data_IF_640857651162
#
_entry.id   IF_640857651162
#
_cell.length_a   1.000
_cell.length_b   1.000
_cell.length_c   1.000
_cell.angle_alpha   90.00
_cell.angle_beta   90.00
_cell.angle_gamma   90.00
#
_symmetry.space_group_name_H-M   'P 1'
#
loop_
_entity.id
_entity.type
_entity.pdbx_description
1 polymer ?
#
# COMPACT_ATOMS: atom_id res chain seq x y z
N UNK A 1 15.90 -44.27 2.74
CA UNK A 1 16.02 -42.37 3.73
C UNK A 1 14.32 -41.84 3.69
N UNK A 2 13.70 -41.79 4.48
CA UNK A 2 12.24 -41.57 4.87
C UNK A 2 12.78 -39.56 4.48
N UNK A 3 12.35 -39.32 3.71
CA UNK A 3 12.01 -38.27 3.21
C UNK A 3 10.59 -37.28 4.68
N UNK A 4 11.45 -36.52 5.49
CA UNK A 4 10.41 -35.87 6.15
C UNK A 4 9.70 -34.57 6.08
N UNK A 5 8.65 -35.38 5.29
CA UNK A 5 7.49 -34.37 4.94
C UNK A 5 7.68 -32.90 6.02
N UNK A 6 7.19 -32.06 5.56
CA UNK A 6 6.83 -30.70 6.60
C UNK A 6 5.61 -31.20 7.08
N UNK A 7 5.19 -30.87 8.44
CA UNK A 7 3.99 -31.28 9.76
C UNK A 7 3.69 -29.71 9.73
N UNK A 8 2.63 -28.51 8.94
CA UNK A 8 2.28 -27.42 9.86
C UNK A 8 2.26 -27.63 11.36
N UNK A 9 2.21 -26.97 12.30
CA UNK A 9 1.96 -27.29 13.69
C UNK A 9 0.71 -26.34 13.90
N UNK A 10 -0.12 -27.01 14.90
CA UNK A 10 -1.77 -26.72 15.06
C UNK A 10 -1.79 -25.27 15.57
N UNK A 11 -1.07 -25.03 15.74
CA UNK A 11 -1.19 -23.12 16.31
C UNK A 11 0.03 -22.65 15.34
N UNK A 12 -0.27 -21.67 14.22
CA UNK A 12 0.68 -20.81 13.51
C UNK A 12 1.66 -20.08 14.51
N UNK A 13 2.91 -19.63 14.34
CA UNK A 13 3.51 -18.52 14.99
C UNK A 13 4.59 -18.17 14.21
N UNK A 14 4.82 -16.75 14.47
CA UNK A 14 5.57 -15.87 13.85
C UNK A 14 7.24 -16.44 14.17
N UNK A 15 7.60 -16.97 14.23
CA UNK A 15 8.89 -17.56 14.72
C UNK A 15 10.19 -17.19 13.85
N UNK A 16 9.55 -16.73 12.40
CA UNK A 16 10.76 -17.34 11.22
C UNK A 16 10.02 -15.98 10.32
N UNK A 17 11.47 -15.23 10.09
CA UNK A 17 10.82 -14.13 9.16
C UNK A 17 10.81 -15.04 7.59
N UNK A 18 9.19 -14.48 6.78
CA UNK A 18 9.08 -15.19 5.86
C UNK A 18 10.07 -14.35 5.01
N UNK A 19 10.55 -15.25 4.26
CA UNK A 19 11.78 -15.24 2.99
C UNK A 19 11.85 -14.13 1.82
N UNK A 20 12.29 -13.49 1.22
CA UNK A 20 11.84 -12.60 0.31
C UNK A 20 12.00 -11.39 0.26
N UNK A 21 11.89 -10.59 -0.21
CA UNK A 21 12.27 -9.31 -0.96
C UNK A 21 11.14 -7.94 0.27
N UNK A 22 10.24 -8.81 0.55
CA UNK A 22 9.36 -8.56 1.21
C UNK A 22 9.29 -8.72 2.90
N UNK A 23 10.31 -9.39 3.41
CA UNK A 23 10.19 -10.19 5.05
C UNK A 23 9.87 -9.06 5.93
N UNK A 24 10.95 -7.89 5.56
CA UNK A 24 11.30 -6.59 6.28
C UNK A 24 9.66 -5.83 6.60
N UNK A 25 8.85 -6.46 5.89
CA UNK A 25 7.66 -5.48 5.53
C UNK A 25 6.00 -6.54 5.93
N UNK A 26 5.81 -7.83 5.76
CA UNK A 26 5.33 -8.80 5.84
C UNK A 26 5.08 -8.89 7.54
N UNK A 27 4.14 -8.91 7.75
CA UNK A 27 3.36 -8.93 9.17
C UNK A 27 1.87 -9.03 9.51
N UNK A 28 1.65 -10.76 10.56
CA UNK A 28 1.19 -11.59 10.82
C UNK A 28 -0.30 -10.20 11.52
N UNK A 29 0.18 -8.95 11.82
CA UNK A 29 -0.64 -7.73 12.60
C UNK A 29 -1.10 -6.59 11.37
N UNK A 30 -1.88 -5.79 11.61
CA UNK A 30 -1.77 -4.70 11.12
C UNK A 30 -1.55 -3.46 12.24
N UNK A 31 -2.07 -2.35 11.31
CA UNK A 31 -2.30 -0.87 11.69
C UNK A 31 -0.42 -0.13 11.52
N UNK A 32 -0.48 0.66 12.34
CA UNK A 32 0.50 2.16 11.84
C UNK A 32 1.77 1.48 12.73
N UNK A 33 2.83 2.04 11.99
CA UNK A 33 3.90 1.77 12.77
C UNK A 33 4.99 3.31 12.93
N UNK A 34 4.73 4.12 12.21
CA UNK A 34 4.85 5.16 12.82
C UNK A 34 4.28 6.27 12.92
N UNK A 35 4.33 7.49 13.32
CA UNK A 35 3.33 8.85 13.15
C UNK A 35 3.90 9.49 11.96
N UNK A 36 3.49 9.73 11.14
CA UNK A 36 3.47 10.26 9.64
C UNK A 36 2.09 10.79 9.33
N UNK A 37 2.12 12.49 9.11
CA UNK A 37 0.99 12.82 8.23
C UNK A 37 1.83 12.96 7.00
N UNK A 38 0.30 13.02 6.12
CA UNK A 38 0.18 12.88 4.63
C UNK A 38 0.49 14.09 4.16
N UNK A 39 1.47 14.45 2.73
CA UNK A 39 0.99 15.82 2.64
C UNK A 39 -0.25 15.98 1.85
N UNK A 40 -0.62 17.22 1.46
CA UNK A 40 -2.03 17.60 0.90
C UNK A 40 -1.54 18.37 -0.33
N UNK A 41 -2.00 18.37 -1.34
CA UNK A 41 -1.97 19.18 -2.63
C UNK A 41 -2.86 20.33 -2.98
N UNK A 42 -2.89 20.84 -3.81
CA UNK A 42 -3.79 21.86 -4.35
C UNK A 42 -4.95 21.53 -4.97
N UNK A 43 -4.97 20.19 -6.21
CA UNK A 43 -5.92 19.55 -6.35
C UNK A 43 -6.92 18.80 -6.04
N UNK A 44 -8.06 18.90 -6.43
CA UNK A 44 -9.03 18.16 -5.46
C UNK A 44 -9.55 16.57 -5.11
N UNK A 45 -8.22 16.06 -5.64
CA UNK A 45 -8.27 14.52 -5.20
C UNK A 45 -6.75 13.84 -4.91
N UNK A 46 -6.67 13.57 -3.91
CA UNK A 46 -5.41 13.29 -3.35
C UNK A 46 -5.09 11.74 -3.56
N UNK A 47 -4.25 11.45 -4.09
CA UNK A 47 -3.87 10.24 -4.66
C UNK A 47 -2.49 9.70 -3.94
N UNK A 48 -2.57 8.94 -2.69
CA UNK A 48 -1.54 8.18 -2.31
C UNK A 48 -1.14 6.65 -3.20
N UNK A 49 -0.23 6.70 -4.03
CA UNK A 49 0.10 5.22 -4.68
C UNK A 49 1.25 5.07 -5.20
N UNK A 50 1.66 3.91 -5.94
CA UNK A 50 3.00 3.06 -6.36
C UNK A 50 2.49 3.04 -7.85
N UNK A 51 3.59 3.02 -8.99
CA UNK A 51 3.40 2.70 -9.90
C UNK A 51 3.53 1.09 -10.14
N UNK A 52 2.80 0.41 -9.65
CA UNK A 52 2.33 -0.84 -9.61
C UNK A 52 1.29 -1.40 -10.36
N UNK A 53 0.83 -2.62 -11.09
CA UNK A 53 -0.45 -2.61 -11.54
C UNK A 53 -1.95 -2.14 -11.24
N UNK A 54 -1.91 -2.08 -9.59
CA UNK A 54 -2.80 -1.08 -9.44
C UNK A 54 -3.02 -0.75 -9.18
N UNK A 55 -2.05 0.48 -8.80
CA UNK A 55 -1.67 1.87 -9.08
C UNK A 55 -2.14 2.68 -9.89
N UNK A 56 -1.37 2.22 -11.42
CA UNK A 56 -2.04 2.36 -12.76
C UNK A 56 -2.94 2.40 -12.78
N UNK A 57 -3.56 1.48 -12.35
CA UNK A 57 -5.70 1.47 -12.95
C UNK A 57 -5.96 2.86 -12.85
N UNK A 58 -5.48 3.68 -11.42
CA UNK A 58 -6.19 5.02 -11.20
C UNK A 58 -5.70 6.47 -11.63
N UNK A 59 -4.52 6.25 -11.61
CA UNK A 59 -3.82 7.36 -12.35
C UNK A 59 -4.53 6.96 -14.25
N UNK A 60 -4.52 5.71 -14.74
CA UNK A 60 -5.03 5.96 -16.19
C UNK A 60 -6.45 6.62 -16.27
N UNK A 61 -7.30 5.79 -15.37
CA UNK A 61 -8.68 6.42 -14.87
C UNK A 61 -8.60 7.63 -15.10
N UNK A 62 -7.78 8.31 -14.02
CA UNK A 62 -7.78 10.25 -14.14
C UNK A 62 -7.36 10.74 -15.08
N UNK A 63 -6.27 10.13 -15.49
CA UNK A 63 -6.01 10.48 -17.04
C UNK A 63 -7.11 10.43 -17.76
N UNK A 64 -7.87 9.53 -18.04
CA UNK A 64 -8.67 8.84 -19.42
C UNK A 64 -9.58 10.35 -19.09
N UNK A 65 -10.52 10.53 -17.37
CA UNK A 65 -11.24 11.11 -17.14
C UNK A 65 -10.87 12.99 -17.54
N UNK A 66 -9.93 13.36 -17.28
CA UNK A 66 -9.10 14.57 -17.94
C UNK A 66 -9.28 14.57 -19.50
N UNK A 67 -8.57 13.88 -20.16
CA UNK A 67 -8.59 13.86 -21.33
C UNK A 67 -10.17 13.90 -22.42
N UNK A 68 -11.11 13.39 -21.65
CA UNK A 68 -12.55 14.21 -21.76
C UNK A 68 -12.58 15.21 -21.30
N UNK A 69 -12.43 15.56 -20.65
CA UNK A 69 -12.39 17.34 -20.33
C UNK A 69 -12.94 17.08 -18.59
N UNK A 70 -12.86 16.30 -17.88
CA UNK A 70 -13.82 16.37 -16.49
C UNK A 70 -12.64 16.99 -15.81
N UNK A 71 -12.85 18.22 -15.76
CA UNK A 71 -11.23 19.32 -14.89
C UNK A 71 -11.76 19.06 -13.42
N UNK A 72 -13.10 18.52 -12.80
CA UNK A 72 -13.32 17.63 -11.29
C UNK A 72 -11.95 16.31 -11.31
N UNK A 73 -11.04 16.07 -12.19
CA UNK A 73 -10.31 14.86 -12.05
C UNK A 73 -9.12 15.11 -11.65
N UNK A 74 -8.30 16.69 -11.55
CA UNK A 74 -7.20 16.66 -11.66
C UNK A 74 -7.21 16.35 -10.10
N UNK A 75 -5.54 16.28 -10.23
CA UNK A 75 -4.99 15.08 -8.72
C UNK A 75 -3.48 15.69 -8.30
N UNK A 76 -3.24 15.53 -7.24
CA UNK A 76 -2.05 15.40 -6.89
C UNK A 76 -1.22 14.05 -6.17
N UNK A 77 -0.72 13.16 -6.91
CA UNK A 77 -0.19 12.02 -6.87
C UNK A 77 1.15 12.06 -6.26
N UNK A 78 0.89 11.35 -4.88
CA UNK A 78 1.78 11.33 -4.07
C UNK A 78 2.55 9.78 -3.88
N UNK A 79 4.02 9.68 -4.02
CA UNK A 79 4.60 8.01 -3.89
C UNK A 79 4.66 7.91 -2.77
N UNK A 80 4.39 6.48 -2.44
CA UNK A 80 3.48 5.71 -0.81
C UNK A 80 5.06 4.38 -1.19
N UNK A 81 6.55 4.49 -1.31
CA UNK A 81 7.05 4.05 -1.46
C UNK A 81 7.06 2.51 -0.31
N UNK A 82 6.16 0.94 -0.98
CA UNK A 82 5.80 0.14 -0.35
C UNK A 82 7.09 -0.79 0.09
N UNK A 83 8.12 -0.74 -0.46
CA UNK A 83 9.28 -1.24 0.05
C UNK A 83 9.94 -0.73 0.96
N UNK A 84 9.71 0.68 1.62
CA UNK A 84 10.14 1.46 2.85
C UNK A 84 9.27 1.20 3.90
N UNK A 85 7.84 0.90 3.42
CA UNK A 85 6.80 0.36 4.95
C UNK A 85 5.72 2.38 5.06
N UNK A 86 5.93 3.16 3.90
CA UNK A 86 5.36 4.09 4.14
C UNK A 86 3.60 4.01 4.25
N UNK A 87 3.33 2.89 3.76
CA UNK A 87 1.94 2.46 3.67
C UNK A 87 1.49 1.70 5.21
N UNK A 88 2.31 2.15 6.31
CA UNK A 88 2.25 1.89 7.41
C UNK A 88 2.33 3.11 8.55
N UNK A 89 2.29 4.09 7.47
CA UNK A 89 2.59 5.54 8.54
C UNK A 89 0.87 5.95 9.24
N UNK A 90 1.11 6.39 10.43
CA UNK A 90 -0.35 6.96 11.06
C UNK A 90 -1.25 7.25 9.61
N UNK A 91 -1.31 8.27 9.01
CA UNK A 91 -1.82 9.08 8.08
C UNK A 91 -2.20 8.18 6.78
N UNK A 92 -1.50 7.07 6.45
CA UNK A 92 -1.74 6.27 5.10
C UNK A 92 -2.50 5.14 6.20
N UNK A 93 -2.83 4.76 7.40
CA UNK A 93 -3.22 3.80 8.12
C UNK A 93 -4.69 4.31 8.22
N UNK A 94 -4.72 5.99 8.19
CA UNK A 94 -6.19 6.24 8.39
C UNK A 94 -7.25 6.81 7.14
N UNK A 95 -6.59 6.46 6.29
CA UNK A 95 -7.11 6.43 4.85
C UNK A 95 -7.61 5.17 4.27
N UNK A 96 -6.48 3.97 4.66
CA UNK A 96 -6.87 3.06 4.40
C UNK A 96 -5.75 2.05 5.56
N UNK A 97 -6.93 1.40 6.45
CA UNK A 97 -6.38 0.33 7.45
C UNK A 97 -5.66 -0.82 6.93
N UNK A 98 -5.88 -1.42 5.83
CA UNK A 98 -5.33 -2.16 5.03
C UNK A 98 -3.97 -1.90 4.75
N UNK A 99 -3.32 -0.98 4.59
CA UNK A 99 -2.18 -0.66 4.33
C UNK A 99 -1.84 -1.12 2.70
N UNK A 100 -2.79 -0.75 2.11
CA UNK A 100 -1.95 -1.05 0.62
C UNK A 100 -2.51 0.10 -0.08
N UNK A 101 -1.89 0.59 -1.16
CA UNK A 101 -1.86 1.45 -2.20
C UNK A 101 -2.69 0.55 -3.56
N UNK A 102 -3.50 1.36 -4.40
CA UNK A 102 -3.97 2.84 -4.33
C UNK A 102 -4.63 3.40 -3.02
N UNK A 103 -4.53 4.17 -2.50
CA UNK A 103 -5.92 5.46 -1.76
C UNK A 103 -5.94 6.36 -1.79
N UNK A 104 -7.16 7.05 -2.19
CA UNK A 104 -7.61 8.46 -2.35
C UNK A 104 -8.29 9.04 -1.41
N UNK A 105 -7.86 10.91 -1.24
CA UNK A 105 -8.74 11.34 -0.52
C UNK A 105 -9.31 12.34 -1.40
#
# INVERSE_FOLDING_TARGET
MTESSYQPPRVWTWDQESGGAFAKINRPIAGATHDHELPVGRHPLQLYSLATPNGVKVTVLLEELLALGHEGAEYDAWLIDIGKGDQFGSGFVAINPNSKIPALM
#
